data_IF_479461694819
#
_entry.id   IF_479461694819
#
_cell.length_a   1.000
_cell.length_b   1.000
_cell.length_c   1.000
_cell.angle_alpha   90.00
_cell.angle_beta   90.00
_cell.angle_gamma   90.00
#
_symmetry.space_group_name_H-M   'P 1'
#
loop_
_entity.id
_entity.type
_entity.pdbx_description
1 polymer ?
#
# COMPACT_ATOMS: atom_id res chain seq x y z
N UNK A 1 -47.58 15.91 -6.23
CA UNK A 1 -46.96 14.91 -5.57
C UNK A 1 -46.22 13.72 -6.59
N UNK A 2 -47.04 13.68 -7.34
CA UNK A 2 -46.37 12.73 -8.78
C UNK A 2 -45.10 12.97 -9.66
N UNK A 3 -45.12 14.51 -9.81
CA UNK A 3 -43.83 14.86 -10.23
C UNK A 3 -42.84 14.45 -10.31
N UNK A 4 -42.63 14.45 -8.46
CA UNK A 4 -41.49 14.43 -7.91
C UNK A 4 -40.67 12.69 -7.64
N UNK A 5 -41.94 11.75 -7.87
CA UNK A 5 -41.49 10.18 -7.76
C UNK A 5 -41.19 10.02 -9.28
N UNK A 6 -41.65 10.64 -10.70
CA UNK A 6 -40.97 10.31 -11.79
C UNK A 6 -39.80 10.85 -11.55
N UNK A 7 -39.15 12.08 -11.30
CA UNK A 7 -37.99 12.57 -11.52
C UNK A 7 -37.31 11.44 -10.38
N UNK A 8 -37.36 11.11 -9.38
CA UNK A 8 -36.76 9.86 -8.40
C UNK A 8 -36.44 8.70 -9.32
N UNK A 9 -37.28 8.51 -10.02
CA UNK A 9 -37.08 7.20 -10.73
C UNK A 9 -36.53 7.43 -11.58
N UNK A 10 -36.76 8.39 -12.68
CA UNK A 10 -35.52 8.93 -13.90
C UNK A 10 -34.16 8.69 -13.08
N UNK A 11 -33.46 8.88 -11.93
CA UNK A 11 -32.44 9.62 -11.83
C UNK A 11 -32.14 7.85 -11.23
N UNK A 12 -32.58 6.95 -10.44
CA UNK A 12 -32.39 5.80 -9.93
C UNK A 12 -32.00 4.99 -11.12
N UNK A 13 -33.21 5.56 -12.27
CA UNK A 13 -32.69 4.00 -13.54
C UNK A 13 -31.32 4.95 -14.11
N UNK A 14 -31.52 6.01 -14.48
CA UNK A 14 -30.03 6.27 -15.10
C UNK A 14 -28.38 5.60 -14.00
N UNK A 15 -29.10 5.93 -12.85
CA UNK A 15 -28.06 5.59 -11.75
C UNK A 15 -28.01 3.82 -12.28
N UNK A 16 -28.90 3.38 -12.53
CA UNK A 16 -28.83 1.65 -12.82
C UNK A 16 -27.87 1.10 -14.28
N UNK A 17 -27.85 2.11 -15.32
CA UNK A 17 -27.24 2.50 -16.47
C UNK A 17 -25.81 2.20 -16.36
N UNK A 18 -24.95 3.32 -15.69
CA UNK A 18 -24.17 3.42 -15.39
C UNK A 18 -23.32 2.29 -15.15
N UNK A 19 -23.44 1.82 -14.16
CA UNK A 19 -23.03 0.54 -13.40
C UNK A 19 -23.10 -0.56 -14.04
N UNK A 20 -24.07 -0.86 -15.37
CA UNK A 20 -23.47 -1.77 -16.22
C UNK A 20 -22.76 -1.43 -16.92
N UNK A 21 -21.72 -0.34 -16.68
CA UNK A 21 -20.69 -0.17 -17.98
C UNK A 21 -19.26 0.08 -16.97
N UNK A 22 -19.36 -0.35 -15.50
CA UNK A 22 -18.41 -0.49 -14.83
C UNK A 22 -17.53 -1.14 -15.65
N UNK A 23 -15.91 -0.73 -16.22
CA UNK A 23 -14.96 -1.45 -16.81
C UNK A 23 -14.62 -2.69 -16.21
N UNK A 24 -14.29 -3.79 -16.91
CA UNK A 24 -14.07 -5.25 -16.17
C UNK A 24 -12.60 -5.28 -15.11
N UNK A 25 -12.11 -3.68 -15.60
CA UNK A 25 -10.93 -3.83 -14.67
C UNK A 25 -11.07 -3.77 -13.14
N UNK A 26 -12.41 -2.99 -13.23
CA UNK A 26 -12.69 -2.29 -11.71
C UNK A 26 -13.12 -3.61 -11.57
N UNK A 27 -14.07 -4.26 -11.97
CA UNK A 27 -14.64 -5.48 -11.32
C UNK A 27 -13.84 -6.58 -10.75
N UNK A 28 -12.59 -6.70 -11.15
CA UNK A 28 -11.32 -7.25 -11.07
C UNK A 28 -10.76 -7.04 -9.85
N UNK A 29 -10.39 -5.74 -10.00
CA UNK A 29 -9.65 -5.72 -8.64
C UNK A 29 -10.70 -5.71 -7.63
N UNK A 30 -12.07 -5.45 -7.42
CA UNK A 30 -12.53 -5.97 -6.02
C UNK A 30 -12.94 -7.50 -5.79
N UNK A 31 -11.98 -8.30 -6.45
CA UNK A 31 -12.02 -9.65 -6.36
C UNK A 31 -10.18 -10.12 -5.54
N UNK A 32 -10.09 -9.03 -5.93
CA UNK A 32 -8.29 -9.30 -5.41
C UNK A 32 -8.38 -8.68 -3.65
N UNK A 33 -7.58 -9.00 -2.56
CA UNK A 33 -7.61 -8.59 -1.46
C UNK A 33 -5.69 -7.78 -1.30
N UNK A 34 -6.29 -6.18 -0.90
CA UNK A 34 -4.99 -5.42 -1.25
C UNK A 34 -4.47 -5.47 0.20
N UNK A 35 -2.98 -6.26 0.61
CA UNK A 35 -2.64 -6.44 1.78
C UNK A 35 -1.51 -4.91 2.18
N UNK A 36 -1.51 -4.29 2.92
CA UNK A 36 -1.03 -2.91 2.97
C UNK A 36 0.51 -2.88 4.13
N UNK A 37 1.48 -2.99 4.29
CA UNK A 37 2.56 -3.13 5.18
C UNK A 37 3.03 -2.49 5.20
N UNK A 38 2.89 -1.59 6.08
CA UNK A 38 3.69 -0.16 6.58
C UNK A 38 5.05 -0.84 7.62
N UNK A 39 6.16 -0.82 6.81
CA UNK A 39 7.26 -1.41 7.29
C UNK A 39 7.65 -0.34 8.55
N UNK A 40 8.89 -1.24 9.24
CA UNK A 40 8.80 -0.73 10.97
C UNK A 40 7.94 -1.26 11.95
N UNK A 41 8.23 -0.52 12.61
CA UNK A 41 7.19 -0.14 14.18
C UNK A 41 7.33 -0.73 14.99
N UNK A 42 6.81 -0.04 16.20
CA UNK A 42 7.46 -0.17 17.54
C UNK A 42 9.13 0.26 18.02
N UNK A 43 9.52 -0.04 18.79
CA UNK A 43 10.79 -0.74 18.88
C UNK A 43 11.73 -0.54 17.45
N UNK A 44 11.78 -1.05 16.61
CA UNK A 44 12.38 -0.29 15.07
C UNK A 44 11.63 0.78 14.43
N UNK A 45 11.68 1.75 15.09
CA UNK A 45 11.42 2.67 13.89
C UNK A 45 12.24 3.16 12.65
N UNK A 46 12.88 2.33 11.77
CA UNK A 46 13.28 2.74 11.08
C UNK A 46 14.49 3.77 10.79
N UNK A 47 14.47 4.66 9.54
CA UNK A 47 15.13 5.82 9.49
C UNK A 47 14.49 7.10 10.48
N UNK A 48 15.29 7.91 10.88
CA UNK A 48 14.99 9.44 12.01
C UNK A 48 14.81 10.65 10.69
N UNK A 49 13.78 11.06 9.99
CA UNK A 49 14.09 12.33 9.16
C UNK A 49 14.33 13.46 10.60
N UNK A 50 14.87 14.84 9.80
CA UNK A 50 15.44 15.51 10.02
C UNK A 50 14.27 16.17 11.33
N UNK A 51 13.64 16.39 11.45
CA UNK A 51 12.48 16.70 12.19
C UNK A 51 12.02 15.64 13.57
N UNK A 52 12.78 14.99 13.58
CA UNK A 52 12.55 13.77 14.69
C UNK A 52 12.00 12.35 14.27
N UNK A 53 10.68 12.37 13.32
CA UNK A 53 9.84 11.28 12.66
C UNK A 53 10.61 10.41 12.22
N UNK A 54 10.18 9.29 12.96
CA UNK A 54 10.54 7.82 12.22
C UNK A 54 9.92 7.48 11.34
N UNK A 55 10.49 6.80 10.19
CA UNK A 55 10.08 5.86 9.43
C UNK A 55 8.94 5.13 9.46
N UNK A 56 8.81 4.50 10.97
CA UNK A 56 7.09 3.79 11.30
C UNK A 56 6.11 4.46 11.53
N UNK A 57 6.38 5.63 11.76
CA UNK A 57 4.91 6.26 11.95
C UNK A 57 4.85 7.13 10.31
N UNK A 58 5.53 7.79 9.79
CA UNK A 58 5.45 7.91 7.93
C UNK A 58 4.78 6.79 7.59
N UNK A 59 5.10 5.94 7.66
CA UNK A 59 5.05 4.82 7.01
C UNK A 59 3.08 4.13 7.39
N UNK A 60 3.28 4.46 8.63
CA UNK A 60 1.79 3.78 9.31
C UNK A 60 0.48 5.12 9.18
N UNK A 61 1.33 6.43 9.19
CA UNK A 61 0.25 7.14 8.53
C UNK A 61 -0.10 7.26 6.90
N UNK A 62 0.74 6.59 5.82
CA UNK A 62 0.27 6.68 4.82
C UNK A 62 -0.55 5.56 4.85
N UNK A 63 -0.30 4.42 5.36
CA UNK A 63 -1.12 3.15 4.71
C UNK A 63 -2.11 3.09 5.32
N UNK A 64 -2.91 3.74 7.31
CA UNK A 64 -4.11 4.33 7.18
C UNK A 64 -4.88 5.09 6.19
N UNK A 65 -3.78 6.07 5.61
CA UNK A 65 -4.85 6.57 4.50
C UNK A 65 -5.39 6.06 3.57
N UNK A 66 -4.63 5.48 3.09
CA UNK A 66 -4.67 3.85 1.89
C UNK A 66 -5.75 2.85 2.12
N UNK A 67 -5.53 2.57 3.72
CA UNK A 67 -6.48 1.78 4.05
C UNK A 67 -8.06 2.21 3.69
N UNK A 68 -8.10 3.91 4.42
CA UNK A 68 -9.39 4.30 4.43
C UNK A 68 -10.25 4.37 2.74
N UNK A 69 -8.86 4.64 1.94
CA UNK A 69 -9.13 5.49 0.35
C UNK A 69 -9.89 4.27 0.10
N UNK A 70 -8.63 2.76 0.07
CA UNK A 70 -9.58 1.32 -0.65
C UNK A 70 -10.46 1.21 -0.12
N UNK A 71 -11.14 1.43 1.02
CA UNK A 71 -12.33 1.11 1.68
C UNK A 71 -13.28 2.23 1.07
N UNK A 72 -13.23 3.33 0.97
CA UNK A 72 -14.38 4.22 0.07
C UNK A 72 -14.60 3.58 -1.46
N UNK A 73 -13.56 2.79 -1.68
CA UNK A 73 -13.85 2.53 -3.45
C UNK A 73 -13.84 0.97 -3.05
N UNK A 74 -14.36 0.14 -1.91
CA UNK A 74 -15.23 -1.15 -1.78
C UNK A 74 -14.06 -2.28 -1.86
N UNK A 75 -12.08 -1.97 -1.83
CA UNK A 75 -11.36 -2.92 -2.47
C UNK A 75 -11.33 -3.38 -0.93
N UNK A 76 -11.26 -4.56 -0.47
CA UNK A 76 -11.08 -5.25 0.62
C UNK A 76 -9.68 -5.20 0.93
N UNK A 77 -9.05 -4.72 2.32
CA UNK A 77 -7.89 -4.89 2.84
C UNK A 77 -7.48 -5.58 3.80
N UNK A 78 -6.17 -5.96 3.94
CA UNK A 78 -5.47 -6.51 5.14
C UNK A 78 -4.32 -5.44 5.79
N UNK A 79 -4.00 -5.05 6.34
CA UNK A 79 -2.87 -4.74 7.18
C UNK A 79 -2.27 -5.52 8.16
N UNK A 80 -0.75 -5.50 7.53
CA UNK A 80 0.08 -6.09 8.84
C UNK A 80 0.48 -5.86 10.24
N UNK A 81 -0.20 -4.10 10.25
CA UNK A 81 -0.36 -3.37 11.22
C UNK A 81 -1.21 -2.53 11.26
N UNK A 82 -1.55 -2.18 12.35
CA UNK A 82 -2.36 -0.65 11.91
C UNK A 82 -2.35 0.41 13.49
N UNK A 83 -1.43 -0.41 13.65
CA UNK A 83 -0.76 0.98 15.03
C UNK A 83 0.96 0.83 15.04
N UNK A 84 1.49 1.53 15.93
CA UNK A 84 3.01 1.72 15.91
C UNK A 84 3.42 0.41 17.05
N UNK A 85 3.33 -0.45 16.24
CA UNK A 85 4.03 -1.71 17.00
C UNK A 85 4.73 -2.85 16.15
N UNK A 86 5.77 -3.56 16.79
CA UNK A 86 6.41 -4.72 16.02
C UNK A 86 5.69 -5.44 16.18
N UNK A 87 5.53 -6.69 15.31
CA UNK A 87 4.46 -7.98 15.57
C UNK A 87 5.38 -9.13 15.35
N UNK A 88 6.71 -8.87 16.44
CA UNK A 88 7.68 -10.44 16.99
C UNK A 88 7.08 -10.59 17.79
N UNK A 89 7.45 -12.10 17.99
CA UNK A 89 7.32 -12.85 18.87
C UNK A 89 7.81 -12.08 20.27
N UNK A 90 6.89 -12.93 20.93
CA UNK A 90 7.30 -12.28 22.90
C UNK A 90 8.39 -12.80 23.24
N UNK A 91 8.66 -14.10 22.96
CA UNK A 91 9.79 -14.84 23.10
C UNK A 91 10.99 -13.91 22.49
N UNK A 92 11.31 -13.26 21.75
CA UNK A 92 12.30 -12.31 20.74
C UNK A 92 12.85 -11.33 21.74
N UNK A 93 14.26 -11.39 22.06
CA UNK A 93 14.77 -10.44 23.77
C UNK A 93 16.06 -9.21 23.12
N UNK A 94 16.25 -9.18 22.17
CA UNK A 94 16.93 -8.77 21.38
C UNK A 94 16.75 -7.92 20.25
N UNK A 95 16.64 -6.34 19.75
CA UNK A 95 16.22 -5.73 18.57
C UNK A 95 16.83 -6.78 17.49
N UNK A 96 17.64 -7.36 17.26
CA UNK A 96 18.19 -8.32 16.58
C UNK A 96 16.90 -9.43 15.87
N UNK A 97 16.80 -10.22 17.16
CA UNK A 97 15.79 -11.42 17.07
C UNK A 97 14.14 -11.00 16.91
N UNK A 98 14.12 -9.48 17.72
CA UNK A 98 12.71 -8.90 16.95
C UNK A 98 12.34 -8.25 16.05
N UNK A 99 13.63 -7.93 14.92
CA UNK A 99 13.35 -7.23 14.00
C UNK A 99 13.05 -8.89 12.51
N UNK A 100 14.21 -10.14 13.36
CA UNK A 100 13.84 -11.32 12.30
C UNK A 100 12.22 -11.73 12.39
N UNK A 101 11.79 -12.33 13.92
CA UNK A 101 10.61 -12.42 14.10
C UNK A 101 9.44 -11.53 13.30
N UNK A 102 9.37 -10.17 13.53
CA UNK A 102 8.59 -9.25 12.77
C UNK A 102 8.39 -9.95 11.61
N UNK A 103 9.59 -9.86 10.74
CA UNK A 103 9.59 -10.07 9.04
C UNK A 103 9.02 -11.42 9.57
N UNK A 104 9.61 -12.46 9.55
CA UNK A 104 9.07 -13.57 9.24
C UNK A 104 7.50 -14.04 10.01
N UNK A 105 6.86 -13.44 11.35
CA UNK A 105 5.47 -12.59 11.06
C UNK A 105 4.41 -12.06 9.99
N UNK A 106 5.28 -10.87 9.27
CA UNK A 106 4.60 -10.29 7.94
C UNK A 106 4.69 -11.39 6.92
N UNK A 107 5.61 -11.84 6.95
CA UNK A 107 5.20 -13.24 5.50
C UNK A 107 4.80 -14.08 6.18
N UNK A 108 4.71 -14.85 6.89
CA UNK A 108 3.17 -15.72 7.47
C UNK A 108 1.90 -14.68 7.42
N UNK A 109 1.76 -14.06 7.55
CA UNK A 109 0.18 -13.12 7.74
C UNK A 109 0.01 -12.70 6.21
N UNK A 110 1.02 -12.37 5.19
CA UNK A 110 1.23 -11.94 3.55
C UNK A 110 0.50 -13.50 3.19
N UNK A 111 0.98 -14.63 3.38
CA UNK A 111 1.15 -15.28 2.30
C UNK A 111 -0.57 -16.61 3.43
N UNK A 112 -1.04 -16.20 4.19
CA UNK A 112 -2.34 -16.47 4.48
C UNK A 112 -3.47 -15.90 3.55
N UNK A 113 -3.05 -14.77 2.96
CA UNK A 113 -4.08 -14.00 2.32
C UNK A 113 -4.09 -14.46 1.13
N UNK A 114 -5.44 -15.19 0.49
CA UNK A 114 -5.23 -15.78 -0.88
C UNK A 114 -5.71 -14.49 -2.25
N UNK A 115 -5.24 -15.12 -3.18
CA UNK A 115 -5.17 -13.85 -4.80
C UNK A 115 -5.33 -12.34 -3.86
N UNK A 116 -4.23 -11.93 -3.31
CA UNK A 116 -4.03 -10.79 -2.73
C UNK A 116 -2.77 -9.87 -3.64
N UNK A 117 -2.69 -8.69 -3.51
CA UNK A 117 -1.47 -7.50 -4.09
C UNK A 117 -0.94 -7.20 -2.81
N UNK A 118 -0.07 -6.92 -2.54
CA UNK A 118 1.03 -6.63 -1.42
C UNK A 118 1.66 -5.29 -1.71
N UNK A 119 1.73 -3.89 -0.80
CA UNK A 119 2.21 -2.91 -1.12
C UNK A 119 2.83 -2.62 0.34
N UNK A 120 3.99 -2.58 -0.10
CA UNK A 120 4.94 -1.93 1.41
C UNK A 120 5.46 -0.73 1.25
N UNK A 121 5.00 -0.56 2.28
CA UNK A 121 5.42 0.91 2.44
C UNK A 121 6.66 1.87 3.10
N UNK A 122 7.55 1.92 2.84
CA UNK A 122 8.94 2.76 3.01
C UNK A 122 9.01 3.94 2.97
N UNK A 123 10.09 4.69 4.04
CA UNK A 123 10.73 5.49 3.32
C UNK A 123 12.46 5.41 3.02
N UNK A 124 12.99 6.15 1.96
CA UNK A 124 14.47 5.76 1.99
C UNK A 124 15.08 6.72 2.66
N UNK A 125 16.06 6.32 3.20
CA UNK A 125 17.01 7.19 3.61
C UNK A 125 18.17 7.15 2.99
N UNK A 126 18.97 8.05 2.98
CA UNK A 126 20.44 8.12 1.69
C UNK A 126 21.38 9.78 2.19
N UNK A 127 22.68 9.38 2.52
CA UNK A 127 22.93 10.50 2.65
C UNK A 127 23.20 11.52 1.48
N UNK A 128 23.24 10.63 0.53
CA UNK A 128 22.93 11.09 -1.52
C UNK A 128 21.74 11.60 -1.44
N UNK A 129 21.97 13.39 -2.32
CA UNK A 129 21.05 13.89 -2.75
C UNK A 129 20.70 12.96 -4.24
N UNK A 130 21.66 12.32 -4.59
CA UNK A 130 20.98 11.40 -5.63
C UNK A 130 20.06 10.31 -5.76
N UNK A 131 19.41 9.59 -4.50
CA UNK A 131 18.88 9.14 -4.13
C UNK A 131 17.22 9.75 -3.70
N UNK A 132 17.39 11.04 -3.78
CA UNK A 132 15.86 11.26 -3.49
C UNK A 132 15.00 10.92 -4.66
N UNK A 133 13.66 11.36 -4.11
CA UNK A 133 12.61 11.15 -4.19
C UNK A 133 11.87 9.68 -4.31
N UNK A 134 10.66 9.28 -5.73
CA UNK A 134 9.68 8.08 -5.29
C UNK A 134 10.81 7.35 -6.01
N UNK A 135 10.80 5.55 -5.33
CA UNK A 135 11.25 4.60 -6.10
C UNK A 135 9.77 3.49 -5.68
N UNK A 136 9.68 2.87 -6.92
CA UNK A 136 8.91 1.79 -6.55
C UNK A 136 9.84 0.70 -7.25
N UNK A 137 9.43 -0.41 -6.19
CA UNK A 137 10.26 -1.70 -6.60
C UNK A 137 9.01 -2.76 -6.94
N UNK A 138 9.37 -3.84 -7.74
CA UNK A 138 8.87 -4.65 -8.01
C UNK A 138 9.08 -6.52 -7.68
N UNK A 139 8.47 -7.52 -7.53
CA UNK A 139 9.21 -8.81 -7.05
C UNK A 139 8.98 -9.77 -7.89
N UNK A 140 8.04 -9.45 -8.83
CA UNK A 140 7.79 -10.82 -10.22
C UNK A 140 7.63 -9.53 -11.18
N UNK A 141 8.18 -9.85 -12.70
CA UNK A 141 7.93 -9.06 -13.71
C UNK A 141 6.51 -9.22 -14.54
N UNK A 142 6.17 -10.13 -14.38
CA UNK A 142 4.82 -10.67 -14.90
C UNK A 142 3.76 -10.17 -14.16
N UNK A 143 3.63 -10.42 -12.71
CA UNK A 143 2.69 -9.78 -12.08
C UNK A 143 2.42 -8.68 -11.62
N UNK A 144 3.40 -8.07 -11.18
CA UNK A 144 3.67 -6.65 -10.24
C UNK A 144 4.06 -5.61 -10.79
N UNK A 145 4.73 -6.18 -11.98
CA UNK A 145 5.48 -4.67 -13.11
C UNK A 145 4.68 -3.99 -13.47
N UNK A 146 3.58 -4.02 -14.13
CA UNK A 146 2.29 -2.63 -14.70
C UNK A 146 1.85 -2.28 -13.68
N UNK A 147 1.66 -3.21 -12.27
CA UNK A 147 0.98 -1.84 -11.05
C UNK A 147 2.46 -1.26 -11.06
N UNK A 148 3.95 -1.87 -10.53
CA UNK A 148 4.81 -1.03 -10.33
C UNK A 148 4.99 -0.16 -11.09
N UNK A 149 4.72 0.25 -12.82
CA UNK A 149 4.76 1.21 -13.30
C UNK A 149 3.62 1.98 -13.42
N UNK A 150 2.60 1.78 -13.31
CA UNK A 150 0.97 2.57 -12.99
C UNK A 150 1.42 3.82 -11.69
N UNK A 151 1.89 2.82 -10.56
CA UNK A 151 2.18 3.38 -9.12
C UNK A 151 3.32 4.66 -9.26
N UNK A 152 4.29 4.35 -10.07
CA UNK A 152 5.76 5.12 -9.99
C UNK A 152 5.08 6.39 -11.30
N UNK A 153 4.56 6.78 -12.34
CA UNK A 153 4.21 6.98 -13.05
C UNK A 153 3.12 8.28 -12.56
N UNK A 154 2.33 7.62 -11.99
CA UNK A 154 1.10 8.38 -10.95
C UNK A 154 1.59 9.39 -9.87
N UNK A 155 2.75 8.83 -9.13
CA UNK A 155 3.54 9.64 -8.13
C UNK A 155 4.23 10.70 -8.94
N UNK A 156 4.66 10.28 -9.77
CA UNK A 156 6.36 11.35 -10.73
C UNK A 156 4.84 12.07 -11.13
N UNK A 157 3.73 12.09 -12.12
CA UNK A 157 2.95 13.11 -12.05
C UNK A 157 2.98 14.19 -10.85
N UNK A 158 2.28 13.62 -10.02
CA UNK A 158 1.51 14.23 -8.52
C UNK A 158 2.70 15.15 -7.78
N UNK A 159 3.44 14.42 -7.85
CA UNK A 159 4.98 14.95 -6.68
C UNK A 159 5.98 15.80 -7.83
N UNK A 160 6.16 16.18 -8.97
CA UNK A 160 7.14 16.39 -9.95
C UNK A 160 8.43 16.46 -9.37
N UNK A 161 8.96 15.11 -9.27
CA UNK A 161 10.36 15.19 -8.26
C UNK A 161 11.52 15.61 -9.32
N UNK A 162 12.84 16.20 -8.94
CA UNK A 162 13.96 16.73 -9.41
C UNK A 162 14.26 15.50 -10.50
N UNK A 163 14.01 14.39 -9.69
CA UNK A 163 14.59 12.85 -10.82
C UNK A 163 13.72 12.08 -10.95
N UNK A 164 13.51 11.70 -12.08
CA UNK A 164 12.47 10.56 -12.67
C UNK A 164 12.91 9.24 -12.70
N UNK A 165 13.12 7.96 -11.65
CA UNK A 165 12.84 6.90 -11.75
C UNK A 165 11.99 5.98 -12.44
N UNK A 166 12.45 4.87 -12.95
CA UNK A 166 12.06 3.97 -12.93
C UNK A 166 11.74 3.33 -12.19
N UNK A 167 10.71 2.28 -12.32
CA UNK A 167 10.67 0.69 -11.37
C UNK A 167 11.80 0.08 -11.06
N UNK A 168 12.25 -0.50 -10.30
CA UNK A 168 13.62 -1.06 -9.91
C UNK A 168 13.04 -2.88 -9.83
N UNK A 169 13.47 -4.28 -10.38
CA UNK A 169 12.82 -5.06 -10.01
C UNK A 169 14.04 -5.39 -8.40
N UNK A 170 13.67 -5.70 -7.88
CA UNK A 170 13.78 -6.57 -6.76
C UNK A 170 14.45 -7.88 -6.39
N UNK A 171 16.12 -7.78 -6.00
CA UNK A 171 16.64 -8.58 -5.72
C UNK A 171 15.47 -9.86 -4.36
N UNK A 172 15.52 -11.31 -4.80
CA UNK A 172 14.63 -12.22 -3.69
C UNK A 172 15.14 -12.29 -3.00
N UNK A 173 16.25 -11.16 -2.14
CA UNK A 173 17.41 -11.52 -0.85
C UNK A 173 16.18 -9.95 0.02
N UNK A 174 15.12 -9.32 -0.11
CA UNK A 174 15.03 -8.54 0.45
C UNK A 174 13.74 -9.01 1.60
N UNK A 175 13.62 -10.52 1.66
CA UNK A 175 12.48 -10.34 2.38
C UNK A 175 12.62 -12.07 2.42
#
# INVERSE_FOLDING_TARGET
>A
CGLLLTALAVVVLAQGTWLEKADPTFARMTQQTLIIDPGHGGEDGGAVSVSGKSESQINLAIALELDQLMGFYGVPTVMTRSTDVSIHDPEASTLREKKVSDLHNRVALINQVENATLISIHQNSSPSPSHRGIQVFYGDEALSLPLAQAIQQTMLEVLSPEKKRAPQHIASSVY
#
